data_IF_185535838640
#
_entry.id   IF_185535838640
#
_cell.length_a   1.000
_cell.length_b   1.000
_cell.length_c   1.000
_cell.angle_alpha   90.00
_cell.angle_beta   90.00
_cell.angle_gamma   90.00
#
_symmetry.space_group_name_H-M   'P 1'
#
loop_
_entity.id
_entity.type
_entity.pdbx_description
1 polymer ?
#
# COMPACT_ATOMS: atom_id res chain seq x y z
N UNK A 1 -41.46 -49.37 -35.81
CA UNK A 1 -41.28 -48.83 -34.50
C UNK A 1 -40.32 -48.11 -33.75
N UNK A 2 -40.21 -46.70 -34.14
CA UNK A 2 -38.74 -45.78 -34.13
C UNK A 2 -38.50 -46.11 -32.85
N UNK A 3 -36.98 -46.26 -32.63
CA UNK A 3 -35.99 -45.62 -31.62
C UNK A 3 -35.20 -44.38 -31.82
N UNK A 4 -35.96 -43.33 -31.12
CA UNK A 4 -34.82 -41.96 -31.04
C UNK A 4 -33.98 -42.02 -30.11
N UNK A 5 -33.12 -41.85 -30.60
CA UNK A 5 -31.19 -41.86 -30.13
C UNK A 5 -31.09 -40.15 -30.25
N UNK A 6 -30.96 -39.77 -28.61
CA UNK A 6 -31.19 -38.33 -28.19
C UNK A 6 -29.09 -38.44 -28.15
N UNK A 7 -29.07 -37.60 -29.16
CA UNK A 7 -27.16 -37.33 -29.15
C UNK A 7 -26.94 -36.26 -28.02
N UNK A 8 -26.48 -36.50 -26.84
CA UNK A 8 -25.83 -35.85 -26.40
C UNK A 8 -24.62 -34.88 -26.77
N UNK A 9 -25.08 -33.15 -27.50
CA UNK A 9 -23.62 -32.57 -28.06
C UNK A 9 -22.36 -32.27 -26.19
N UNK A 10 -21.35 -32.57 -26.49
CA UNK A 10 -20.55 -32.71 -25.72
C UNK A 10 -20.01 -31.18 -25.28
N UNK A 11 -20.00 -30.43 -24.56
CA UNK A 11 -19.98 -29.11 -24.59
C UNK A 11 -18.44 -29.38 -23.70
N UNK A 12 -17.59 -28.59 -24.69
CA UNK A 12 -16.06 -28.45 -24.67
C UNK A 12 -15.29 -27.61 -23.57
N UNK A 13 -15.12 -28.14 -22.65
CA UNK A 13 -14.20 -27.13 -21.32
C UNK A 13 -12.85 -26.06 -21.99
N UNK A 14 -13.96 -25.07 -22.40
CA UNK A 14 -12.76 -24.05 -22.63
C UNK A 14 -12.01 -23.57 -21.27
N UNK A 15 -10.33 -23.70 -21.52
CA UNK A 15 -9.63 -23.27 -20.35
C UNK A 15 -9.71 -22.00 -19.71
N UNK A 16 -9.23 -22.06 -18.54
CA UNK A 16 -9.39 -20.23 -18.19
C UNK A 16 -7.89 -19.75 -19.10
N UNK A 17 -7.39 -19.86 -19.88
CA UNK A 17 -6.41 -19.31 -20.28
C UNK A 17 -6.66 -18.39 -21.65
N UNK A 18 -7.98 -18.22 -21.71
CA UNK A 18 -7.80 -17.19 -22.95
C UNK A 18 -8.85 -16.14 -22.73
N UNK A 19 -9.23 -15.75 -21.24
CA UNK A 19 -9.95 -14.70 -20.68
C UNK A 19 -8.59 -13.48 -21.00
N UNK A 20 -7.56 -13.57 -20.85
CA UNK A 20 -6.35 -12.28 -21.27
C UNK A 20 -5.95 -11.68 -22.39
N UNK A 21 -6.79 -12.22 -23.54
CA UNK A 21 -6.64 -11.50 -25.36
C UNK A 21 -8.08 -10.70 -25.42
N UNK A 22 -7.91 -9.21 -24.88
CA UNK A 22 -8.95 -8.54 -25.53
C UNK A 22 -9.16 -7.26 -25.38
N UNK A 23 -8.44 -6.38 -25.01
CA UNK A 23 -8.42 -4.93 -24.76
C UNK A 23 -7.17 -4.02 -24.58
N UNK A 24 -6.93 -4.15 -26.26
CA UNK A 24 -5.77 -3.07 -26.01
C UNK A 24 -6.10 -1.99 -26.01
N UNK A 25 -5.17 -1.54 -24.91
CA UNK A 25 -5.45 0.22 -24.16
C UNK A 25 -5.30 1.28 -25.21
N UNK A 26 -6.53 1.88 -25.66
CA UNK A 26 -5.59 3.05 -26.25
C UNK A 26 -4.62 3.86 -25.81
N UNK A 27 -3.72 3.45 -26.75
CA UNK A 27 -2.55 4.38 -26.40
C UNK A 27 -2.82 6.28 -26.34
N UNK A 28 -3.08 6.84 -25.03
CA UNK A 28 -3.13 8.08 -24.93
C UNK A 28 -1.92 8.52 -25.12
N UNK A 29 -1.34 9.61 -26.06
CA UNK A 29 0.13 10.24 -26.23
C UNK A 29 0.59 10.60 -25.49
N UNK A 30 2.06 9.91 -24.98
CA UNK A 30 2.74 10.26 -23.62
C UNK A 30 3.10 11.85 -23.25
N UNK A 31 2.33 12.69 -24.35
CA UNK A 31 2.88 14.18 -24.17
C UNK A 31 1.86 14.92 -23.67
N UNK A 32 0.50 14.18 -23.35
CA UNK A 32 -0.20 15.25 -22.66
C UNK A 32 0.09 15.22 -21.25
N UNK A 33 0.40 16.26 -20.74
CA UNK A 33 0.81 16.18 -19.40
C UNK A 33 -0.55 16.46 -19.00
N UNK A 34 -0.77 15.89 -17.52
CA UNK A 34 -2.40 16.23 -16.71
C UNK A 34 -2.90 17.37 -16.65
N UNK A 35 -3.89 17.38 -17.17
CA UNK A 35 -4.88 19.07 -16.84
C UNK A 35 -5.27 18.95 -15.34
N UNK A 36 -5.36 20.20 -14.82
CA UNK A 36 -6.67 20.18 -13.25
C UNK A 36 -8.58 20.00 -13.67
N UNK A 37 -8.81 19.22 -13.10
CA UNK A 37 -10.41 18.89 -13.81
C UNK A 37 -10.94 20.29 -13.76
N UNK A 38 -11.45 20.08 -15.17
CA UNK A 38 -12.82 21.29 -15.28
C UNK A 38 -14.28 21.01 -14.64
N UNK A 39 -14.86 21.88 -14.74
CA UNK A 39 -16.21 21.43 -14.49
C UNK A 39 -16.83 21.12 -15.95
N UNK A 40 -17.57 20.42 -16.20
CA UNK A 40 -18.31 20.35 -17.35
C UNK A 40 -20.17 20.00 -17.34
N UNK A 41 -20.67 19.68 -16.31
CA UNK A 41 -21.54 19.91 -16.15
C UNK A 41 -21.99 20.06 -14.43
N UNK A 42 -23.59 19.83 -14.80
CA UNK A 42 -24.08 19.89 -12.95
C UNK A 42 -24.78 19.17 -12.44
N UNK A 43 -25.23 18.82 -11.15
CA UNK A 43 -26.14 18.53 -10.32
C UNK A 43 -26.69 19.51 -9.76
N UNK A 44 -28.27 19.34 -9.74
CA UNK A 44 -29.42 20.49 -8.77
C UNK A 44 -29.65 19.22 -7.92
N UNK A 45 -29.52 19.99 -6.60
CA UNK A 45 -29.96 19.42 -5.34
C UNK A 45 -30.32 20.53 -5.19
N UNK A 46 -32.19 20.01 -4.52
CA UNK A 46 -33.33 20.47 -3.96
C UNK A 46 -33.26 20.22 -2.43
N UNK A 47 -33.65 21.25 -1.59
CA UNK A 47 -33.54 21.65 -0.03
C UNK A 47 -35.24 21.39 -0.07
N UNK A 48 -35.88 20.13 0.36
CA UNK A 48 -37.46 19.90 0.40
C UNK A 48 -37.94 20.78 1.67
N UNK A 49 -37.24 21.16 2.34
CA UNK A 49 -37.40 22.01 3.76
C UNK A 49 -38.00 23.49 3.35
N UNK A 50 -37.08 23.87 2.15
CA UNK A 50 -37.05 25.13 2.18
C UNK A 50 -37.65 25.55 0.33
N UNK A 51 -37.57 24.57 -0.42
CA UNK A 51 -37.76 24.60 -1.58
C UNK A 51 -36.81 25.26 -2.49
N UNK A 52 -35.88 25.25 -1.52
CA UNK A 52 -34.73 26.05 -2.61
C UNK A 52 -33.86 24.77 -3.43
N UNK A 53 -33.10 25.57 -4.29
CA UNK A 53 -31.99 24.36 -5.53
C UNK A 53 -31.20 25.02 -5.51
N UNK A 54 -29.92 24.50 -5.76
CA UNK A 54 -28.51 24.56 -6.49
C UNK A 54 -28.06 24.04 -7.09
N UNK A 55 -27.14 24.25 -7.73
CA UNK A 55 -26.45 23.38 -9.06
C UNK A 55 -24.91 23.28 -8.32
N UNK A 56 -24.41 21.97 -8.08
CA UNK A 56 -23.22 21.26 -7.80
C UNK A 56 -22.32 21.32 -8.87
N UNK A 57 -21.25 21.69 -9.27
CA UNK A 57 -20.42 21.37 -10.30
C UNK A 57 -20.10 19.92 -10.32
N UNK A 58 -19.83 19.60 -11.69
CA UNK A 58 -19.59 18.19 -11.98
C UNK A 58 -18.19 18.28 -12.73
N UNK A 59 -17.25 17.72 -11.70
CA UNK A 59 -15.67 17.46 -12.22
C UNK A 59 -15.11 15.92 -12.98
N UNK A 60 -14.97 16.31 -14.12
CA UNK A 60 -14.48 14.97 -15.11
C UNK A 60 -12.66 14.79 -14.50
N UNK A 61 -12.25 13.34 -13.75
CA UNK A 61 -10.95 13.23 -14.27
C UNK A 61 -10.49 12.55 -15.47
N UNK A 62 -9.04 12.11 -15.39
CA UNK A 62 -8.66 11.57 -16.95
C UNK A 62 -9.13 10.44 -16.90
N UNK A 63 -9.17 9.34 -15.95
CA UNK A 63 -10.20 8.01 -15.80
C UNK A 63 -10.79 8.36 -14.57
N UNK A 64 -11.77 7.02 -14.27
CA UNK A 64 -12.02 6.84 -13.15
C UNK A 64 -14.01 7.89 -13.24
N UNK A 65 -14.81 7.35 -12.17
CA UNK A 65 -16.32 8.14 -12.23
C UNK A 65 -15.99 10.24 -12.18
N UNK A 66 -17.08 10.84 -12.53
CA UNK A 66 -17.11 12.15 -12.38
C UNK A 66 -17.00 12.22 -10.81
N UNK A 67 -17.26 13.25 -10.54
CA UNK A 67 -17.79 14.09 -8.87
C UNK A 67 -17.84 15.31 -9.02
N UNK A 68 -18.81 15.31 -7.94
CA UNK A 68 -19.61 16.27 -7.09
C UNK A 68 -18.84 17.12 -6.75
N UNK A 69 -18.51 18.35 -7.27
CA UNK A 69 -17.69 19.44 -6.46
C UNK A 69 -18.33 19.97 -5.09
N UNK A 70 -18.06 19.35 -3.58
CA UNK A 70 -19.13 20.07 -2.72
C UNK A 70 -18.28 21.28 -2.09
N UNK A 71 -17.30 21.98 -2.12
CA UNK A 71 -16.00 23.08 -1.98
C UNK A 71 -17.05 23.97 -1.10
N UNK A 72 -18.08 24.48 -2.36
CA UNK A 72 -18.80 25.65 -1.77
C UNK A 72 -20.11 25.77 -0.86
N UNK A 73 -20.39 23.96 -0.67
CA UNK A 73 -21.99 23.55 -0.23
C UNK A 73 -22.23 24.82 1.35
N UNK A 74 -21.35 24.09 2.32
CA UNK A 74 -21.77 24.66 3.28
C UNK A 74 -21.16 26.18 3.06
N UNK A 75 -20.49 27.03 2.71
CA UNK A 75 -20.51 28.87 2.63
C UNK A 75 -22.05 29.02 2.16
N UNK A 76 -22.11 28.78 0.91
CA UNK A 76 -23.42 29.20 0.28
C UNK A 76 -24.98 28.52 0.96
N UNK A 77 -24.93 27.83 1.47
CA UNK A 77 -26.18 26.94 1.95
C UNK A 77 -25.99 26.36 3.28
N UNK A 78 -25.26 26.32 3.83
CA UNK A 78 -25.25 25.82 5.56
C UNK A 78 -24.97 24.92 5.48
N UNK A 79 -24.77 23.87 4.47
CA UNK A 79 -24.90 21.97 4.63
C UNK A 79 -23.79 22.07 4.08
N UNK A 80 -23.10 20.63 4.89
CA UNK A 80 -22.18 19.45 4.91
C UNK A 80 -22.38 18.34 4.38
N UNK A 81 -21.81 17.32 3.53
CA UNK A 81 -22.15 15.90 3.40
C UNK A 81 -21.50 15.61 4.42
N UNK A 82 -22.15 13.96 4.72
CA UNK A 82 -21.70 13.35 5.75
C UNK A 82 -21.23 11.95 5.52
N UNK A 83 -19.88 11.74 5.89
CA UNK A 83 -19.18 10.53 4.68
C UNK A 83 -18.31 10.03 5.76
N UNK A 84 -18.24 9.51 7.17
CA UNK A 84 -17.23 8.73 7.89
C UNK A 84 -16.35 8.34 7.61
N UNK A 85 -16.26 6.87 6.17
CA UNK A 85 -15.52 6.83 5.89
C UNK A 85 -14.35 6.98 4.39
N UNK A 86 -14.94 8.27 3.86
CA UNK A 86 -14.90 8.62 2.71
C UNK A 86 -15.19 7.71 1.53
N UNK A 87 -16.06 6.88 1.63
CA UNK A 87 -16.53 5.82 0.68
C UNK A 87 -16.87 6.10 -0.76
N UNK A 88 -17.60 7.60 -0.52
CA UNK A 88 -18.19 8.23 -1.82
C UNK A 88 -17.43 9.63 -1.80
N UNK A 89 -16.46 9.75 -0.85
CA UNK A 89 -15.98 11.57 -0.90
C UNK A 89 -14.34 11.15 -1.22
N UNK A 90 -14.44 12.29 -2.89
CA UNK A 90 -12.92 12.36 -3.06
C UNK A 90 -12.41 13.32 -2.42
N UNK A 91 -11.28 12.85 -1.56
CA UNK A 91 -10.53 14.32 -0.60
C UNK A 91 -9.44 14.57 -1.46
N UNK A 92 -8.99 14.19 -2.41
CA UNK A 92 -7.54 15.12 -2.84
C UNK A 92 -7.79 14.89 -4.59
N UNK A 93 -7.05 15.53 -5.42
CA UNK A 93 -6.35 15.34 -7.06
C UNK A 93 -5.21 14.60 -6.57
N UNK A 94 -4.73 13.51 -7.49
CA UNK A 94 -4.01 13.10 -7.74
C UNK A 94 -3.43 12.49 -8.96
N UNK A 95 -1.78 12.80 -9.59
CA UNK A 95 -1.75 12.19 -10.91
C UNK A 95 -0.68 11.10 -10.68
N UNK A 96 -0.70 10.56 -9.45
CA UNK A 96 0.35 9.05 -8.94
C UNK A 96 0.00 7.75 -9.40
N UNK A 97 -0.99 7.29 -8.85
CA UNK A 97 -1.77 6.33 -9.04
C UNK A 97 -3.95 6.31 -9.07
N UNK A 98 -3.52 5.34 -10.18
CA UNK A 98 -5.24 4.91 -10.32
C UNK A 98 -5.28 3.57 -9.99
N UNK A 99 -6.24 3.33 -9.83
CA UNK A 99 -6.63 1.95 -9.62
C UNK A 99 -8.71 2.17 -10.11
N UNK A 100 -8.24 0.88 -10.66
CA UNK A 100 -9.90 0.62 -11.36
C UNK A 100 -10.34 -1.23 -10.86
N UNK A 101 -10.83 -0.71 -9.55
CA UNK A 101 -11.36 -2.35 -8.79
C UNK A 101 -11.90 -3.25 -9.29
N UNK A 102 -13.19 -2.52 -10.22
CA UNK A 102 -14.26 -3.45 -11.06
C UNK A 102 -13.55 -3.98 -12.19
N UNK A 103 -12.52 -3.49 -12.78
CA UNK A 103 -11.55 -4.02 -13.81
C UNK A 103 -10.14 -4.59 -13.82
N UNK A 104 -9.76 -4.63 -12.13
CA UNK A 104 -8.55 -5.33 -11.37
C UNK A 104 -7.17 -4.84 -12.39
N UNK A 105 -7.66 -3.07 -12.94
CA UNK A 105 -6.02 -2.52 -12.82
C UNK A 105 -5.29 -1.61 -11.65
N UNK A 106 -4.51 -1.42 -11.59
CA UNK A 106 -3.35 -0.33 -11.14
C UNK A 106 -2.41 -0.14 -11.86
N UNK A 107 -2.28 1.37 -11.40
CA UNK A 107 -1.38 1.97 -13.05
C UNK A 107 -0.41 3.21 -11.56
N UNK A 108 0.76 2.96 -12.08
CA UNK A 108 1.69 4.31 -11.23
C UNK A 108 2.09 5.30 -12.40
N UNK A 109 1.66 6.82 -12.94
CA UNK A 109 1.52 7.30 -13.46
C UNK A 109 1.62 7.11 -14.93
N UNK A 110 0.50 6.07 -15.03
CA UNK A 110 -0.46 5.59 -16.86
C UNK A 110 0.19 4.10 -16.93
N UNK A 111 1.38 3.76 -16.21
CA UNK A 111 2.00 2.56 -16.42
C UNK A 111 1.63 1.37 -15.77
N UNK A 112 1.08 0.17 -16.21
CA UNK A 112 0.18 -0.97 -15.42
C UNK A 112 1.19 -1.83 -14.70
N UNK A 113 1.06 -1.94 -13.39
CA UNK A 113 1.82 -2.34 -11.98
C UNK A 113 2.60 -3.94 -12.49
N UNK A 114 1.55 -4.39 -13.21
CA UNK A 114 2.44 -5.74 -13.94
C UNK A 114 3.48 -5.58 -14.97
N UNK A 115 3.62 -4.68 -15.66
CA UNK A 115 4.83 -4.52 -16.73
C UNK A 115 5.77 -3.53 -16.21
N UNK A 116 5.58 -3.12 -14.79
CA UNK A 116 6.54 -2.28 -14.06
C UNK A 116 6.94 -3.28 -13.31
N UNK A 117 6.00 -4.50 -12.52
CA UNK A 117 7.32 -5.49 -12.02
C UNK A 117 7.96 -6.48 -12.58
N UNK A 118 7.38 -6.66 -13.95
CA UNK A 118 8.02 -7.42 -14.84
C UNK A 118 9.47 -6.65 -15.50
N UNK A 119 9.50 -5.60 -15.89
CA UNK A 119 10.26 -4.86 -16.79
C UNK A 119 11.13 -3.69 -15.91
N UNK A 120 10.93 -3.26 -14.46
CA UNK A 120 11.37 -2.12 -14.49
C UNK A 120 12.63 -2.75 -12.64
N UNK A 121 13.11 -1.67 -11.90
CA UNK A 121 13.29 -2.02 -10.88
C UNK A 121 13.33 -1.21 -9.99
N UNK A 122 13.11 -1.69 -8.71
CA UNK A 122 12.48 -0.29 -7.58
C UNK A 122 13.14 1.09 -7.84
N UNK A 123 13.76 1.23 -7.99
CA UNK A 123 14.91 2.32 -8.27
C UNK A 123 13.66 3.25 -9.69
N UNK A 124 13.78 2.55 -10.52
CA UNK A 124 13.35 3.22 -11.42
C UNK A 124 11.75 3.33 -11.52
N UNK A 125 10.91 2.92 -10.31
CA UNK A 125 9.66 2.64 -9.77
C UNK A 125 9.53 3.86 -9.17
N UNK A 126 10.21 4.31 -8.40
CA UNK A 126 10.83 5.43 -7.59
C UNK A 126 10.70 6.78 -8.00
N UNK A 127 12.06 6.94 -9.00
CA UNK A 127 11.56 7.58 -9.85
C UNK A 127 10.53 7.89 -10.35
N UNK A 128 9.80 7.27 -10.96
CA UNK A 128 8.76 7.29 -12.20
C UNK A 128 7.45 7.89 -10.76
N UNK A 129 7.58 7.49 -9.63
CA UNK A 129 6.22 8.20 -8.79
C UNK A 129 7.03 9.78 -8.30
N UNK A 130 8.06 9.62 -8.18
CA UNK A 130 8.76 11.48 -7.41
C UNK A 130 8.63 12.17 -9.20
N UNK A 131 8.86 12.13 -9.56
CA UNK A 131 8.93 13.10 -11.01
C UNK A 131 8.13 12.50 -12.25
N UNK A 132 7.47 11.52 -12.32
CA UNK A 132 6.33 11.03 -13.59
C UNK A 132 6.40 10.93 -14.72
N UNK A 133 7.80 10.69 -14.90
CA UNK A 133 8.26 9.88 -15.89
C UNK A 133 9.20 8.47 -15.68
N UNK A 134 9.25 7.75 -16.57
CA UNK A 134 10.55 6.72 -16.54
C UNK A 134 11.88 7.54 -16.47
N UNK A 135 12.97 7.21 -16.11
CA UNK A 135 14.27 7.44 -16.06
C UNK A 135 14.96 6.88 -17.52
N UNK A 136 15.76 8.13 -17.68
CA UNK A 136 16.63 7.90 -18.45
C UNK A 136 17.91 6.95 -18.43
N UNK A 137 18.63 6.40 -19.02
CA UNK A 137 19.40 5.35 -18.11
C UNK A 137 20.57 6.65 -16.78
N UNK A 138 20.89 7.61 -17.82
CA UNK A 138 21.95 8.55 -17.03
C UNK A 138 20.87 9.55 -15.36
N UNK A 139 19.52 9.57 -15.99
CA UNK A 139 18.72 9.86 -14.82
C UNK A 139 18.42 8.73 -13.66
N UNK A 140 18.51 7.62 -14.19
CA UNK A 140 18.51 6.44 -13.24
C UNK A 140 19.87 6.43 -12.51
N UNK A 141 20.90 6.43 -13.33
CA UNK A 141 22.43 6.08 -12.75
C UNK A 141 22.23 7.36 -11.34
N UNK A 142 21.97 8.72 -12.03
CA UNK A 142 22.26 9.95 -10.74
C UNK A 142 21.59 9.65 -9.93
N UNK A 143 20.03 9.23 -9.76
CA UNK A 143 18.98 9.04 -8.73
C UNK A 143 19.20 7.75 -7.87
N UNK A 144 20.21 6.83 -8.25
CA UNK A 144 20.56 5.52 -7.23
C UNK A 144 21.92 6.23 -7.10
N UNK A 145 22.87 6.95 -7.64
CA UNK A 145 23.49 7.31 -6.47
C UNK A 145 23.08 8.42 -5.60
N UNK A 146 22.41 9.29 -6.14
CA UNK A 146 21.55 10.18 -4.84
C UNK A 146 20.92 8.93 -3.83
N UNK A 147 20.39 8.18 -4.21
CA UNK A 147 19.90 7.35 -3.06
C UNK A 147 20.42 6.54 -1.92
N UNK A 148 21.95 6.27 -2.89
CA UNK A 148 22.99 4.82 -2.18
C UNK A 148 23.70 5.69 -0.96
N UNK A 149 23.97 7.17 -1.59
CA UNK A 149 25.10 8.39 -0.72
C UNK A 149 24.08 8.95 0.47
N UNK A 150 22.67 8.01 0.47
CA UNK A 150 21.85 9.04 1.40
C UNK A 150 21.40 7.82 2.57
N UNK A 151 22.04 6.13 2.74
CA UNK A 151 21.72 5.11 3.39
C UNK A 151 21.77 5.30 4.71
N UNK A 152 23.36 5.80 4.87
CA UNK A 152 23.49 5.89 6.45
C UNK A 152 23.33 7.02 6.88
N UNK A 153 22.46 6.22 8.52
CA UNK A 153 22.01 7.34 9.67
C UNK A 153 23.29 8.13 10.08
N UNK A 154 22.79 9.14 10.95
CA UNK A 154 23.61 9.92 11.73
C UNK A 154 23.73 8.54 12.93
N UNK A 155 25.01 8.90 13.29
CA UNK A 155 25.10 7.75 14.49
C UNK A 155 24.89 7.76 15.69
N UNK A 156 24.75 8.64 15.91
CA UNK A 156 24.02 9.13 17.03
C UNK A 156 22.59 8.93 17.13
N UNK A 157 21.93 8.29 16.22
CA UNK A 157 20.29 7.63 15.68
C UNK A 157 20.65 5.85 16.49
N UNK A 158 21.80 5.76 16.29
CA UNK A 158 22.39 4.14 16.69
C UNK A 158 21.60 3.93 18.49
N UNK A 159 22.14 5.11 19.42
CA UNK A 159 22.15 5.16 20.72
C UNK A 159 20.42 5.50 21.11
N UNK A 160 19.92 6.03 20.13
CA UNK A 160 18.10 6.07 19.97
C UNK A 160 17.76 4.39 20.37
N UNK A 161 17.97 3.36 19.82
CA UNK A 161 17.20 2.30 19.45
C UNK A 161 17.60 1.91 21.04
N UNK A 162 18.95 1.95 22.06
CA UNK A 162 19.08 1.76 22.77
C UNK A 162 18.01 2.08 24.33
N UNK A 163 17.13 2.99 23.50
CA UNK A 163 16.14 3.43 24.66
C UNK A 163 15.01 2.72 24.34
N UNK A 164 15.09 1.95 24.08
CA UNK A 164 13.38 0.65 23.60
C UNK A 164 13.45 -0.91 24.16
N UNK A 165 12.68 -0.78 24.12
CA UNK A 165 12.65 -2.40 25.04
C UNK A 165 13.10 -3.24 23.62
N UNK A 166 13.79 -4.48 23.85
CA UNK A 166 14.48 -5.86 22.80
C UNK A 166 13.05 -6.36 22.66
N UNK A 167 11.91 -6.07 23.24
CA UNK A 167 10.63 -7.41 22.52
C UNK A 167 9.63 -5.64 22.26
N UNK A 168 10.19 -4.22 22.04
CA UNK A 168 9.15 -3.59 20.88
C UNK A 168 8.77 -4.13 19.52
N UNK A 169 7.48 -3.97 19.53
CA UNK A 169 7.18 -4.19 17.97
C UNK A 169 8.30 -3.32 17.26
N UNK A 170 8.52 -3.91 15.74
CA UNK A 170 9.50 -2.79 15.24
C UNK A 170 8.70 -1.79 14.43
N UNK A 171 7.25 -2.06 14.24
CA UNK A 171 6.46 -0.98 13.70
C UNK A 171 6.85 0.43 14.79
N UNK A 172 6.61 -0.20 15.86
CA UNK A 172 6.69 0.76 17.19
C UNK A 172 8.18 1.85 17.28
N UNK A 173 8.85 1.10 16.74
CA UNK A 173 10.30 1.45 16.52
C UNK A 173 10.76 2.61 15.26
N UNK A 174 10.05 2.34 14.15
CA UNK A 174 10.04 2.72 12.87
C UNK A 174 9.00 3.93 12.90
N UNK A 175 8.29 4.05 13.71
CA UNK A 175 7.23 5.40 13.97
C UNK A 175 8.13 6.43 14.68
N UNK A 176 9.03 6.03 15.60
CA UNK A 176 9.79 6.80 16.45
C UNK A 176 10.81 7.30 15.80
N UNK A 177 11.78 6.36 15.05
CA UNK A 177 12.90 6.93 14.22
C UNK A 177 12.77 7.40 13.35
N UNK A 178 11.63 7.22 12.43
CA UNK A 178 11.57 8.17 11.21
C UNK A 178 11.23 9.14 11.70
N UNK A 179 10.43 9.40 12.87
CA UNK A 179 10.03 10.99 13.48
C UNK A 179 11.17 11.62 13.40
N UNK A 180 12.30 11.14 14.34
CA UNK A 180 13.83 11.43 15.28
C UNK A 180 14.38 12.82 13.55
N UNK A 181 14.28 11.75 13.02
CA UNK A 181 15.12 12.00 11.47
C UNK A 181 14.99 13.79 11.36
N UNK A 182 13.27 14.26 11.73
CA UNK A 182 13.60 15.65 11.67
C UNK A 182 14.45 16.40 12.90
N UNK A 183 14.94 15.86 13.88
CA UNK A 183 15.82 16.33 15.00
C UNK A 183 17.25 16.27 14.99
N UNK A 184 18.06 15.50 13.18
CA UNK A 184 18.61 14.83 12.88
C UNK A 184 19.00 15.81 11.28
N UNK A 185 18.27 15.88 10.59
CA UNK A 185 18.47 16.19 9.34
C UNK A 185 17.38 17.86 9.32
N UNK A 186 17.91 18.77 9.82
CA UNK A 186 17.61 20.36 10.11
C UNK A 186 17.62 20.81 8.63
N UNK A 187 18.48 20.51 7.61
CA UNK A 187 18.93 21.20 6.56
C UNK A 187 18.17 20.43 5.49
N UNK A 188 16.98 19.92 5.66
CA UNK A 188 15.54 19.33 4.67
C UNK A 188 14.85 19.67 5.65
N UNK A 189 14.21 20.43 5.98
CA UNK A 189 12.51 20.39 6.55
C UNK A 189 11.84 21.35 6.26
N UNK A 190 12.69 22.16 5.48
CA UNK A 190 11.93 23.50 4.66
C UNK A 190 11.57 23.04 3.62
N UNK A 191 10.06 22.77 4.18
CA UNK A 191 8.80 21.99 2.95
C UNK A 191 8.83 23.51 1.65
N UNK A 192 8.60 24.77 1.42
CA UNK A 192 8.90 25.84 0.62
C UNK A 192 10.08 25.60 0.21
N UNK A 193 11.12 25.19 0.63
CA UNK A 193 12.40 24.83 -0.35
C UNK A 193 12.38 23.68 -1.40
N UNK A 194 12.34 23.40 -2.70
CA UNK A 194 12.16 22.51 -3.50
C UNK A 194 13.50 21.55 -3.46
N UNK A 195 14.67 22.27 -3.00
CA UNK A 195 15.93 21.25 -2.54
C UNK A 195 15.88 20.75 -1.49
N UNK A 196 15.53 21.57 -0.41
CA UNK A 196 14.92 21.24 1.09
C UNK A 196 14.18 19.72 0.74
N UNK A 197 13.12 19.73 0.13
CA UNK A 197 12.29 18.96 -0.33
C UNK A 197 12.69 17.49 -1.25
N UNK A 198 13.61 17.82 -2.16
CA UNK A 198 14.25 16.62 -3.21
C UNK A 198 15.09 16.06 -1.59
N UNK A 199 15.98 16.65 -1.21
CA UNK A 199 17.05 15.99 -0.02
C UNK A 199 16.14 14.91 0.91
N UNK A 200 14.98 15.83 1.54
CA UNK A 200 14.36 15.11 2.25
C UNK A 200 13.49 13.84 1.64
N UNK A 201 13.23 13.77 0.34
CA UNK A 201 12.45 12.55 -0.46
C UNK A 201 13.55 11.83 -0.36
N UNK A 202 14.81 11.90 -0.88
CA UNK A 202 16.32 10.95 -1.16
C UNK A 202 16.22 10.16 0.25
N UNK A 203 16.36 11.34 1.04
CA UNK A 203 16.51 10.64 2.56
C UNK A 203 15.88 9.59 3.10
N UNK A 204 14.60 9.71 3.28
CA UNK A 204 13.34 8.58 3.13
C UNK A 204 13.65 7.59 2.86
N UNK A 205 13.30 7.77 1.66
CA UNK A 205 13.75 6.59 0.74
C UNK A 205 15.02 5.36 1.39
N UNK A 206 16.37 5.90 1.02
CA UNK A 206 17.30 5.50 1.57
C UNK A 206 17.40 5.25 2.50
N UNK A 207 16.99 6.10 3.74
CA UNK A 207 17.28 5.69 5.57
C UNK A 207 16.04 4.74 6.09
N UNK A 208 14.96 4.47 5.59
CA UNK A 208 14.11 3.82 6.30
C UNK A 208 14.24 2.17 5.88
N UNK A 209 14.53 2.09 5.11
CA UNK A 209 15.60 0.12 5.14
C UNK A 209 16.46 -0.18 5.71
N UNK A 210 17.06 1.08 6.52
CA UNK A 210 18.28 1.06 7.23
C UNK A 210 17.91 1.00 8.47
N UNK A 211 16.74 2.20 8.92
CA UNK A 211 16.28 2.09 10.11
C UNK A 211 15.36 0.64 9.89
N UNK A 212 14.86 -0.37 9.33
CA UNK A 212 14.11 -1.34 9.39
C UNK A 212 15.18 -2.69 9.86
N UNK A 213 16.11 -2.57 9.53
CA UNK A 213 17.16 -3.55 9.27
C UNK A 213 18.00 -3.33 10.87
N UNK A 214 18.20 -2.20 11.26
CA UNK A 214 18.41 -1.73 12.14
C UNK A 214 17.28 -2.08 13.78
N UNK A 215 15.96 -2.18 13.34
CA UNK A 215 15.54 -2.11 14.43
C UNK A 215 15.06 -3.97 14.38
N UNK A 216 15.39 -4.65 13.43
CA UNK A 216 15.27 -5.87 13.10
C UNK A 216 16.64 -6.36 13.69
N UNK A 217 17.71 -6.13 13.99
CA UNK A 217 19.04 -6.42 14.12
C UNK A 217 18.82 -6.61 15.74
N UNK A 218 18.49 -4.96 16.34
CA UNK A 218 17.75 -4.61 17.77
C UNK A 218 16.83 -5.93 18.32
N UNK A 219 16.26 -6.21 17.88
CA UNK A 219 15.06 -7.01 18.00
C UNK A 219 15.56 -8.47 18.92
N UNK A 220 16.71 -8.83 17.61
CA UNK A 220 17.13 -10.40 17.56
C UNK A 220 18.58 -10.31 18.40
N UNK A 221 19.07 -9.32 19.19
CA UNK A 221 20.17 -8.85 20.01
C UNK A 221 21.11 -9.28 19.07
N UNK A 222 21.19 -8.86 17.46
CA UNK A 222 22.50 -8.45 16.96
C UNK A 222 23.27 -7.43 16.72
N UNK A 223 24.64 -7.33 16.13
CA UNK A 223 24.78 -5.95 15.35
C UNK A 223 24.24 -5.28 14.51
N UNK A 224 24.75 -4.21 14.63
CA UNK A 224 23.58 -3.38 13.48
C UNK A 224 25.06 -3.65 12.41
N UNK A 225 24.52 -3.68 10.98
CA UNK A 225 24.48 -3.72 9.90
C UNK A 225 25.08 -2.81 8.71
N UNK A 226 26.02 -2.28 8.68
CA UNK A 226 25.81 -1.38 8.06
C UNK A 226 25.88 -1.50 6.35
N UNK A 227 24.63 -0.75 5.73
CA UNK A 227 25.07 -0.16 3.90
C UNK A 227 25.78 -0.45 3.46
N UNK A 228 25.85 -1.17 2.12
CA UNK A 228 27.16 -1.37 1.02
C UNK A 228 26.81 -0.92 -0.11
N UNK A 229 27.43 0.88 -0.75
CA UNK A 229 27.47 1.05 -1.91
C UNK A 229 27.36 0.13 -3.17
N UNK A 230 27.94 -1.01 -3.02
CA UNK A 230 27.88 -1.67 -3.99
C UNK A 230 27.06 -2.23 -4.52
N UNK A 231 25.99 -2.70 -3.27
CA UNK A 231 24.54 -3.27 -3.72
C UNK A 231 23.18 -2.76 -4.41
N UNK A 232 22.50 -3.15 -4.51
CA UNK A 232 21.05 -2.68 -5.61
C UNK A 232 20.35 -2.35 -3.83
N UNK A 233 19.00 -1.63 -3.97
CA UNK A 233 18.77 -1.40 -3.45
C UNK A 233 17.89 -2.57 -2.55
N UNK A 234 17.42 -3.60 -3.01
CA UNK A 234 16.74 -4.92 -2.60
C UNK A 234 17.96 -5.34 -2.01
N UNK A 235 19.30 -5.80 -2.99
CA UNK A 235 20.11 -6.59 -2.33
C UNK A 235 21.23 -5.86 -0.97
N UNK A 236 21.13 -4.45 -0.52
CA UNK A 236 21.26 -3.77 0.79
C UNK A 236 20.66 -4.12 1.73
N UNK A 237 19.05 -4.50 1.53
CA UNK A 237 18.26 -4.23 2.58
C UNK A 237 18.17 -6.17 3.29
N UNK A 238 18.54 -6.68 2.44
CA UNK A 238 18.91 -8.36 2.92
C UNK A 238 19.90 -8.34 3.07
N UNK A 239 21.05 -7.78 2.91
CA UNK A 239 22.42 -7.73 3.33
C UNK A 239 22.24 -7.23 4.94
N UNK A 240 21.98 -6.04 4.99
CA UNK A 240 21.51 -5.36 6.48
C UNK A 240 20.62 -6.26 7.34
N UNK A 241 19.87 -7.24 6.94
CA UNK A 241 19.33 -7.89 7.66
C UNK A 241 19.67 -9.10 8.26
N UNK A 242 19.89 -10.19 7.31
CA UNK A 242 20.59 -10.86 7.39
C UNK A 242 22.38 -11.25 7.40
N UNK A 243 23.13 -10.46 6.98
CA UNK A 243 24.37 -10.36 7.36
C UNK A 243 24.92 -10.73 8.85
N UNK A 244 26.03 -10.95 9.29
CA UNK A 244 26.68 -10.91 10.56
C UNK A 244 28.42 -10.75 10.10
N UNK A 245 28.88 -10.03 11.14
CA UNK A 245 30.23 -9.20 10.73
C UNK A 245 31.33 -10.93 11.04
N UNK A 246 30.87 -12.03 11.65
CA UNK A 246 31.70 -13.17 11.61
C UNK A 246 31.64 -14.15 10.25
N UNK A 247 31.06 -13.60 8.97
CA UNK A 247 31.10 -14.54 7.86
C UNK A 247 30.59 -13.73 6.86
N UNK A 248 31.13 -13.99 5.68
CA UNK A 248 30.39 -13.45 4.40
C UNK A 248 28.90 -13.82 4.40
N UNK A 249 28.15 -12.92 3.45
CA UNK A 249 26.93 -13.37 3.33
C UNK A 249 26.96 -13.15 1.69
N UNK A 250 26.37 -13.96 1.25
CA UNK A 250 26.06 -14.23 -0.14
C UNK A 250 24.42 -14.19 -0.38
N UNK A 251 24.38 -13.06 -1.31
CA UNK A 251 23.05 -12.60 -2.08
C UNK A 251 22.30 -13.60 -2.38
N UNK A 252 21.10 -14.03 -2.51
CA UNK A 252 20.48 -15.28 -3.26
C UNK A 252 19.49 -14.24 -4.42
N UNK A 253 20.07 -13.89 -5.68
CA UNK A 253 19.99 -12.88 -6.62
C UNK A 253 18.47 -13.56 -7.16
N UNK A 254 17.60 -14.39 -6.78
CA UNK A 254 16.13 -14.67 -7.27
C UNK A 254 15.37 -14.42 -5.68
N UNK A 255 15.83 -14.35 -4.65
CA UNK A 255 15.62 -13.86 -3.23
C UNK A 255 15.61 -11.96 -3.93
N UNK A 256 16.73 -11.79 -3.85
CA UNK A 256 16.89 -10.20 -4.24
C UNK A 256 15.76 -9.60 -5.50
N UNK A 257 15.49 -10.77 -6.48
CA UNK A 257 14.83 -9.69 -7.59
C UNK A 257 13.18 -10.07 -6.85
N UNK A 258 13.23 -10.98 -5.89
CA UNK A 258 11.41 -10.94 -5.40
C UNK A 258 11.31 -9.72 -4.55
N UNK A 259 12.42 -9.82 -3.48
CA UNK A 259 11.76 -8.62 -2.73
C UNK A 259 12.06 -7.11 -3.61
N UNK A 260 12.44 -7.13 -4.90
CA UNK A 260 12.52 -5.85 -5.63
C UNK A 260 11.24 -5.92 -6.11
N UNK A 261 10.82 -7.47 -6.71
CA UNK A 261 9.20 -6.97 -7.19
C UNK A 261 8.34 -6.57 -6.13
N UNK A 262 8.32 -7.24 -4.42
CA UNK A 262 7.81 -6.85 -3.38
C UNK A 262 7.98 -5.47 -3.09
N UNK A 263 8.63 -4.85 -3.08
CA UNK A 263 8.86 -3.01 -3.15
C UNK A 263 8.03 -2.57 -4.10
N UNK A 264 7.90 -2.79 -5.26
CA UNK A 264 7.15 -2.47 -6.46
C UNK A 264 5.81 -2.51 -6.62
N UNK A 265 5.61 -3.69 -5.72
CA UNK A 265 3.80 -4.24 -6.11
C UNK A 265 3.53 -3.32 -4.63
N UNK A 266 4.30 -2.68 -3.66
CA UNK A 266 3.82 -2.23 -2.52
C UNK A 266 3.92 -0.54 -2.28
N UNK A 267 4.55 -0.17 -3.75
CA UNK A 267 5.04 1.16 -3.69
C UNK A 267 4.20 2.56 -3.65
N UNK A 268 3.17 2.55 -4.20
CA UNK A 268 1.99 3.42 -3.88
C UNK A 268 0.16 2.09 -4.09
N UNK A 269 -0.32 3.06 -3.12
CA UNK A 269 -1.74 2.47 -3.78
C UNK A 269 -3.01 3.24 -3.61
N UNK A 270 -3.13 4.42 -4.26
CA UNK A 270 -4.02 6.02 -4.02
C UNK A 270 -4.11 6.24 -2.48
N UNK A 271 -5.51 6.04 -2.00
CA UNK A 271 -5.54 7.01 -1.25
C UNK A 271 -5.95 6.14 -0.23
N UNK A 272 -5.50 5.08 0.26
CA UNK A 272 -5.34 4.59 1.45
C UNK A 272 -5.38 5.06 2.97
N UNK A 273 -5.33 4.53 3.72
CA UNK A 273 -5.55 5.16 5.24
C UNK A 273 -4.87 5.97 5.33
N UNK A 274 -3.51 5.23 5.83
CA UNK A 274 -1.69 5.78 5.59
C UNK A 274 -1.72 7.02 4.60
N UNK A 275 -2.03 6.71 3.39
CA UNK A 275 -1.73 8.16 2.51
C UNK A 275 -1.95 9.14 2.55
N UNK A 276 -3.83 9.02 2.99
CA UNK A 276 -4.57 9.73 3.76
C UNK A 276 -4.01 10.51 4.98
N UNK A 277 -3.61 10.11 6.07
CA UNK A 277 -2.91 10.24 7.41
C UNK A 277 -1.97 11.31 6.65
N UNK A 278 -0.63 10.68 5.90
CA UNK A 278 0.59 11.61 5.26
C UNK A 278 -0.22 12.84 4.87
N UNK A 279 -0.71 12.92 4.02
CA UNK A 279 -1.86 14.23 3.32
C UNK A 279 -2.24 15.10 4.62
N UNK A 280 -3.07 14.35 5.43
CA UNK A 280 -3.70 15.51 6.42
C UNK A 280 -2.39 15.78 7.40
N UNK A 281 -1.33 15.18 7.52
CA UNK A 281 -0.56 15.48 8.34
C UNK A 281 -0.24 17.10 7.63
N UNK A 282 0.28 16.53 6.43
CA UNK A 282 1.49 17.03 5.89
C UNK A 282 0.48 18.77 5.52
N UNK A 283 -0.85 18.92 5.67
CA UNK A 283 -1.57 19.82 5.16
C UNK A 283 -1.25 21.12 5.77
N UNK A 284 -0.96 20.57 6.81
CA UNK A 284 -0.43 21.49 8.23
C UNK A 284 0.58 22.19 8.25
N UNK A 285 1.56 21.95 6.88
CA UNK A 285 2.82 22.70 6.83
C UNK A 285 3.92 22.08 7.54
N UNK A 286 3.54 20.25 8.17
CA UNK A 286 4.26 19.73 9.19
C UNK A 286 5.47 19.17 8.15
N UNK A 287 6.73 18.93 8.78
CA UNK A 287 7.58 18.39 8.19
C UNK A 287 7.73 16.87 7.25
N UNK A 288 8.38 16.22 6.23
CA UNK A 288 8.00 15.31 5.50
C UNK A 288 8.78 14.00 6.54
N UNK A 289 9.56 14.17 6.95
CA UNK A 289 9.87 12.62 8.27
C UNK A 289 8.27 12.58 9.39
N UNK A 290 8.24 13.88 9.93
CA UNK A 290 6.71 14.02 10.73
C UNK A 290 5.77 13.10 10.13
N UNK A 291 5.59 13.89 8.56
CA UNK A 291 4.26 13.07 8.43
C UNK A 291 4.47 11.45 7.31
N UNK A 292 5.66 11.24 7.63
CA UNK A 292 6.40 9.77 6.81
C UNK A 292 5.79 8.83 8.10
N UNK A 293 6.38 9.76 9.31
CA UNK A 293 6.23 8.83 10.64
C UNK A 293 4.34 8.47 11.00
N UNK A 294 4.18 9.42 10.88
CA UNK A 294 1.78 9.18 10.89
C UNK A 294 1.50 8.11 9.77
N UNK A 295 2.11 8.39 8.87
CA UNK A 295 1.59 7.58 7.87
C UNK A 295 2.39 5.86 8.56
N UNK A 296 3.09 5.71 8.43
CA UNK A 296 3.93 4.55 9.01
C UNK A 296 2.98 4.14 10.60
N UNK A 297 2.76 4.88 11.38
CA UNK A 297 1.91 4.68 12.39
C UNK A 297 0.54 4.24 12.06
N UNK A 298 -0.18 5.28 10.75
CA UNK A 298 -1.74 4.54 10.10
C UNK A 298 -1.87 2.73 9.77
N UNK A 299 -0.02 2.73 9.09
CA UNK A 299 0.20 1.53 8.44
C UNK A 299 -0.35 0.03 9.47
N UNK A 300 0.23 1.03 10.66
CA UNK A 300 0.35 -0.38 11.57
C UNK A 300 -0.91 -1.02 12.06
N UNK A 301 -1.92 -0.07 11.77
CA UNK A 301 -3.54 -0.55 12.21
C UNK A 301 -4.19 -2.06 11.73
N UNK A 302 -4.54 -2.51 12.64
CA UNK A 302 -5.04 -4.22 12.00
C UNK A 302 -5.96 -4.44 10.97
N UNK A 303 -6.57 -2.83 10.76
CA UNK A 303 -7.70 -2.82 9.47
C UNK A 303 -7.06 -2.37 8.01
N UNK A 304 -5.46 -2.16 8.29
CA UNK A 304 -5.03 -1.52 7.28
C UNK A 304 -3.40 -2.71 6.65
N UNK A 305 -2.30 -2.38 7.43
CA UNK A 305 -1.37 -2.87 6.81
C UNK A 305 -0.93 -4.67 7.93
N UNK A 306 -1.84 -4.70 8.61
CA UNK A 306 -1.54 -6.60 9.11
C UNK A 306 -2.32 -7.44 8.44
N UNK A 307 -2.92 -7.34 7.11
CA UNK A 307 -3.22 -8.50 5.98
C UNK A 307 -2.48 -9.87 5.75
N UNK A 308 -1.34 -8.88 5.50
CA UNK A 308 -0.17 -10.58 5.60
C UNK A 308 0.40 -11.62 6.59
N UNK A 309 -0.05 -10.46 7.60
CA UNK A 309 0.47 -11.18 9.14
C UNK A 309 -0.44 -12.25 9.61
N UNK A 310 -2.07 -11.72 9.21
CA UNK A 310 -2.93 -12.57 9.60
C UNK A 310 -3.29 -13.78 8.62
N UNK A 311 -2.66 -13.74 7.12
CA UNK A 311 -2.56 -14.97 5.89
C UNK A 311 -1.66 -15.70 7.06
N UNK A 312 -0.39 -15.62 7.93
CA UNK A 312 0.12 -16.48 7.78
C UNK A 312 -0.52 -17.31 9.30
N UNK A 313 -1.07 -16.69 10.26
CA UNK A 313 -1.53 -16.89 11.46
C UNK A 313 -2.89 -17.79 10.89
N UNK A 314 -3.51 -17.83 9.89
CA UNK A 314 -4.77 -18.62 9.27
C UNK A 314 -4.74 -19.89 9.06
N UNK A 315 -3.29 -19.47 7.94
CA UNK A 315 -2.67 -20.77 7.34
C UNK A 315 -2.07 -21.81 8.53
N UNK A 316 -1.72 -21.44 9.79
CA UNK A 316 -0.98 -22.35 10.65
C UNK A 316 -2.34 -22.57 11.21
N UNK A 317 -3.69 -21.83 11.71
CA UNK A 317 -4.48 -22.58 12.05
C UNK A 317 -5.06 -23.38 11.42
N UNK A 318 -5.24 -23.35 10.23
CA UNK A 318 -5.62 -24.23 9.46
C UNK A 318 -5.04 -25.50 9.65
N UNK A 319 -3.71 -25.02 9.32
CA UNK A 319 -3.06 -26.50 9.35
C UNK A 319 -2.40 -27.70 8.53
N UNK A 320 -3.21 -28.38 8.24
CA UNK A 320 -3.49 -29.25 7.09
C UNK A 320 -4.23 -29.53 6.09
N UNK A 321 -4.06 -29.81 4.97
CA UNK A 321 -5.45 -30.11 3.49
C UNK A 321 -6.47 -30.14 3.93
N UNK A 322 -6.69 -31.16 4.49
CA UNK A 322 -8.00 -32.14 5.30
C UNK A 322 -8.74 -31.20 6.00
N UNK A 323 -8.15 -30.15 6.61
CA UNK A 323 -9.36 -28.88 7.40
C UNK A 323 -9.52 -27.92 6.42
N UNK A 324 -9.19 -27.41 5.34
CA UNK A 324 -9.73 -26.56 4.39
C UNK A 324 -11.06 -26.29 4.03
N UNK A 325 -11.74 -27.77 4.10
CA UNK A 325 -13.16 -27.85 4.19
C UNK A 325 -14.40 -27.17 5.01
N UNK A 326 -13.60 -27.49 6.38
CA UNK A 326 -14.32 -27.12 7.59
C UNK A 326 -14.31 -25.75 7.67
N UNK A 327 -12.78 -25.10 7.33
CA UNK A 327 -12.40 -23.71 7.09
C UNK A 327 -12.99 -22.70 6.35
N UNK A 328 -13.42 -23.21 4.98
CA UNK A 328 -14.37 -22.78 4.02
C UNK A 328 -15.64 -22.51 4.36
N UNK A 329 -16.00 -23.62 5.11
CA UNK A 329 -17.37 -23.73 5.79
C UNK A 329 -17.89 -22.91 7.07
N UNK A 330 -16.32 -22.45 7.83
CA UNK A 330 -16.79 -21.51 8.30
C UNK A 330 -16.69 -20.08 8.43
N UNK A 331 -15.77 -19.79 7.03
CA UNK A 331 -15.56 -18.27 5.93
C UNK A 331 -17.33 -18.11 5.52
N UNK A 332 -18.09 -19.12 5.46
CA UNK A 332 -19.60 -19.05 4.28
C UNK A 332 -20.24 -18.75 5.32
N UNK A 333 -20.33 -19.53 7.11
CA UNK A 333 -21.29 -18.85 8.06
C UNK A 333 -21.24 -17.25 8.33
N UNK A 334 -22.68 -17.16 8.41
CA UNK A 334 -22.88 -15.68 9.03
C UNK A 334 -22.66 -15.44 10.62
N UNK A 335 -22.39 -16.95 11.10
CA UNK A 335 -22.61 -16.42 12.97
C UNK A 335 -21.21 -16.64 13.36
N UNK A 336 -20.14 -17.34 12.12
CA UNK A 336 -19.17 -17.61 12.64
C UNK A 336 -17.95 -16.04 12.08
N UNK A 337 -17.20 -15.54 13.02
CA UNK A 337 -16.36 -14.62 12.96
C UNK A 337 -15.19 -14.86 12.05
N UNK A 338 -15.12 -16.15 11.34
CA UNK A 338 -14.25 -16.62 10.55
C UNK A 338 -14.29 -16.13 9.27
N UNK A 339 -13.00 -15.20 9.10
CA UNK A 339 -12.68 -15.08 7.49
C UNK A 339 -11.42 -15.66 6.54
N UNK A 340 -11.49 -15.86 5.48
CA UNK A 340 -10.38 -16.13 4.64
C UNK A 340 -9.07 -14.83 4.56
N UNK A 341 -7.99 -15.03 5.37
CA UNK A 341 -7.71 -13.30 5.21
C UNK A 341 -6.70 -13.68 3.81
N UNK A 342 -6.08 -12.54 3.27
CA UNK A 342 -5.44 -12.84 1.88
C UNK A 342 -6.85 -12.98 0.79
N UNK A 343 -7.97 -13.35 1.10
CA UNK A 343 -9.09 -13.71 0.20
C UNK A 343 -10.16 -12.12 0.00
N UNK A 344 -10.16 -11.62 -1.40
CA UNK A 344 -11.11 -10.61 -1.34
C UNK A 344 -10.27 -8.75 -1.19
N UNK A 345 -10.59 -8.07 -1.90
CA UNK A 345 -10.11 -6.77 -1.33
C UNK A 345 -10.75 -5.46 -1.39
N UNK A 346 -10.75 -4.89 -0.36
CA UNK A 346 -11.46 -3.51 -0.33
C UNK A 346 -11.84 -2.72 -1.48
N UNK A 347 -11.17 -3.20 -2.29
CA UNK A 347 -11.43 -1.95 -3.94
C UNK A 347 -11.45 -2.99 -4.93
N UNK A 348 -10.27 -4.01 -4.76
CA UNK A 348 -10.66 -4.80 -6.28
C UNK A 348 -12.07 -5.98 -5.90
N UNK A 349 -12.82 -5.63 -7.13
CA UNK A 349 -13.96 -6.52 -6.84
C UNK A 349 -13.85 -7.45 -8.17
N UNK A 350 -12.33 -7.28 -8.86
CA UNK A 350 -11.60 -8.73 -9.70
C UNK A 350 -11.06 -8.97 -8.75
N UNK A 351 -10.08 -9.42 -10.12
CA UNK A 351 -8.70 -10.41 -9.83
C UNK A 351 -7.58 -8.87 -9.24
N UNK A 352 -6.84 -9.55 -8.15
CA UNK A 352 -5.67 -8.04 -7.66
C UNK A 352 -4.78 -8.43 -9.10
N UNK A 353 -4.21 -7.27 -9.89
CA UNK A 353 -3.06 -7.49 -10.52
C UNK A 353 -1.62 -7.70 -10.03
N UNK A 354 -1.58 -7.64 -8.68
CA UNK A 354 -0.36 -8.03 -8.27
C UNK A 354 -0.30 -9.33 -7.90
N UNK A 355 -1.46 -10.17 -7.38
CA UNK A 355 -1.24 -11.22 -7.08
C UNK A 355 -0.75 -12.17 -7.71
N UNK A 356 -1.02 -12.31 -9.36
CA UNK A 356 -0.33 -13.24 -10.10
C UNK A 356 1.63 -13.12 -10.11
N UNK A 357 1.82 -11.95 -9.86
CA UNK A 357 2.94 -11.54 -9.82
C UNK A 357 3.96 -11.92 -8.46
N UNK A 358 2.90 -11.74 -7.73
CA UNK A 358 3.28 -12.38 -6.15
C UNK A 358 3.58 -13.79 -6.26
N UNK A 359 2.28 -14.40 -6.88
CA UNK A 359 2.26 -16.17 -6.94
C UNK A 359 3.53 -16.32 -7.76
N UNK A 360 3.95 -16.08 -8.87
CA UNK A 360 4.72 -16.59 -9.52
C UNK A 360 6.41 -16.14 -8.72
N UNK A 361 6.88 -15.27 -8.15
CA UNK A 361 7.67 -14.58 -7.22
C UNK A 361 8.14 -15.55 -5.91
N UNK A 362 6.72 -16.47 -5.88
CA UNK A 362 6.67 -17.41 -4.54
C UNK A 362 7.09 -18.49 -4.64
N UNK A 363 6.81 -18.92 -6.36
CA UNK A 363 7.62 -20.33 -6.66
C UNK A 363 9.05 -20.16 -7.21
N UNK A 364 9.08 -19.25 -7.86
CA UNK A 364 10.95 -18.59 -7.81
C UNK A 364 11.62 -18.89 -6.64
N UNK A 365 10.99 -17.77 -5.71
CA UNK A 365 11.97 -18.05 -4.16
C UNK A 365 11.94 -19.43 -3.68
N UNK A 366 10.75 -19.96 -3.63
CA UNK A 366 10.91 -21.43 -3.06
C UNK A 366 11.58 -22.35 -3.37
N UNK A 367 11.77 -22.71 -4.93
CA UNK A 367 12.57 -23.25 -5.95
C UNK A 367 14.14 -23.08 -5.29
N UNK A 368 14.59 -21.39 -5.65
CA UNK A 368 15.83 -21.18 -5.29
C UNK A 368 16.27 -21.48 -3.77
N UNK A 369 15.40 -21.64 -2.96
CA UNK A 369 15.93 -22.18 -1.66
C UNK A 369 15.38 -23.77 -1.28
N UNK A 370 15.40 -24.34 -2.30
CA UNK A 370 14.91 -25.66 -1.60
C UNK A 370 13.90 -26.44 -1.02
N UNK A 371 13.09 -25.14 -0.98
CA UNK A 371 12.05 -25.34 -0.06
C UNK A 371 10.03 -25.49 -0.89
N UNK A 372 10.25 -26.14 -1.54
CA UNK A 372 9.11 -26.53 -2.73
C UNK A 372 7.95 -27.03 -2.14
N UNK A 373 8.68 -28.36 -0.97
CA UNK A 373 7.84 -29.19 -0.07
C UNK A 373 7.36 -28.65 1.43
N UNK A 374 7.53 -26.85 1.48
CA UNK A 374 7.15 -26.29 2.43
C UNK A 374 5.64 -26.39 2.80
N UNK A 375 5.17 -26.97 3.78
CA UNK A 375 4.03 -27.38 4.42
C UNK A 375 3.12 -25.75 3.90
N UNK A 376 3.32 -24.80 4.36
CA UNK A 376 2.22 -23.35 4.43
C UNK A 376 1.84 -23.07 2.88
N UNK A 377 2.94 -23.72 1.76
CA UNK A 377 2.67 -22.94 0.51
C UNK A 377 2.07 -24.06 -0.11
N UNK A 378 1.92 -25.74 0.23
CA UNK A 378 1.32 -26.68 -0.16
C UNK A 378 -0.39 -26.38 0.90
N UNK A 379 -0.40 -25.81 1.44
CA UNK A 379 -1.47 -25.45 2.00
C UNK A 379 -2.60 -24.53 1.32
N UNK A 380 -1.73 -23.16 1.41
CA UNK A 380 -1.98 -22.01 1.01
C UNK A 380 -2.26 -22.62 -0.36
N UNK A 381 -1.00 -23.41 -1.61
CA UNK A 381 -2.01 -23.67 -2.97
C UNK A 381 -3.14 -24.37 -2.84
N UNK A 382 -3.56 -25.43 -2.20
CA UNK A 382 -4.22 -26.10 -2.19
C UNK A 382 -5.46 -25.41 -1.63
N UNK A 383 -5.68 -24.45 -0.78
CA UNK A 383 -6.98 -23.41 -0.36
C UNK A 383 -7.47 -22.36 -1.62
N UNK A 384 -6.44 -21.69 -1.95
CA UNK A 384 -6.29 -20.79 -3.48
C UNK A 384 -7.32 -21.75 -4.26
N UNK A 385 -6.94 -22.94 -4.84
CA UNK A 385 -7.15 -23.72 -5.33
C UNK A 385 -8.93 -24.02 -5.33
N UNK A 386 -9.27 -24.78 -4.06
CA UNK A 386 -10.60 -24.72 -3.22
C UNK A 386 -11.43 -23.43 -3.51
N UNK A 387 -10.87 -22.52 -3.26
CA UNK A 387 -11.47 -21.49 -3.11
C UNK A 387 -11.84 -20.84 -4.61
N UNK A 388 -11.27 -20.61 -5.74
CA UNK A 388 -11.81 -20.60 -6.79
C UNK A 388 -12.08 -21.60 -7.74
N UNK A 389 -12.80 -22.47 -7.23
CA UNK A 389 -13.74 -23.61 -7.69
C UNK A 389 -15.04 -23.45 -6.78
N UNK A 390 -14.89 -22.86 -5.69
CA UNK A 390 -15.86 -22.68 -5.29
C UNK A 390 -16.98 -21.58 -5.53
N UNK A 391 -18.45 -21.95 -5.86
CA UNK A 391 -19.48 -21.14 -6.06
C UNK A 391 -19.63 -19.86 -5.17
N UNK A 392 -19.28 -20.29 -3.72
CA UNK A 392 -19.46 -19.04 -2.62
C UNK A 392 -18.42 -18.14 -3.08
N UNK A 393 -17.34 -18.17 -3.10
CA UNK A 393 -16.27 -17.40 -3.24
C UNK A 393 -16.05 -16.65 -4.94
N UNK A 394 -16.80 -17.36 -5.65
CA UNK A 394 -16.40 -16.86 -7.21
C UNK A 394 -17.53 -15.82 -7.12
N UNK A 395 -18.56 -15.90 -6.93
CA UNK A 395 -20.12 -15.41 -6.73
C UNK A 395 -19.86 -14.11 -5.86
N UNK A 396 -19.02 -14.12 -4.90
CA UNK A 396 -18.78 -13.30 -3.89
C UNK A 396 -17.85 -11.95 -4.61
N UNK A 397 -16.73 -12.72 -5.31
CA UNK A 397 -15.46 -12.36 -6.02
C UNK A 397 -14.17 -12.22 -4.63
N UNK A 398 -14.18 -12.98 -4.12
CA UNK A 398 -13.25 -13.08 -3.12
C UNK A 398 -12.18 -13.80 -3.97
N UNK A 399 -11.28 -13.28 -4.70
CA UNK A 399 -10.08 -14.00 -4.93
C UNK A 399 -8.57 -13.87 -4.07
N UNK A 400 -7.42 -14.14 -4.81
CA UNK A 400 -6.29 -13.97 -3.74
C UNK A 400 -6.04 -12.77 -4.10
N UNK A 401 -5.47 -11.94 -2.74
CA UNK A 401 -5.03 -10.62 -3.31
C UNK A 401 -3.42 -10.77 -3.18
N UNK A 402 -2.48 -9.60 -3.15
CA UNK A 402 -0.94 -9.56 -3.04
C UNK A 402 -0.69 -10.37 -1.66
N UNK A 403 -1.53 -10.20 -0.66
CA UNK A 403 -1.01 -10.66 1.59
C UNK A 403 -1.00 -11.84 1.20
N UNK A 404 -1.55 -12.89 -0.03
CA UNK A 404 -1.68 -14.00 0.33
C UNK A 404 -0.47 -14.91 -0.06
N UNK A 405 -0.13 -14.61 -1.20
CA UNK A 405 1.49 -15.15 -1.03
C UNK A 405 2.89 -13.94 -0.45
N UNK A 406 2.96 -12.93 -0.37
CA UNK A 406 3.95 -12.12 0.33
C UNK A 406 4.13 -12.74 1.79
N UNK A 407 3.13 -12.71 2.42
CA UNK A 407 3.72 -13.52 3.95
C UNK A 407 4.48 -14.54 3.99
N UNK A 408 4.21 -15.46 2.87
CA UNK A 408 4.96 -17.01 3.01
C UNK A 408 6.39 -16.63 1.96
N UNK A 409 6.36 -15.51 1.27
CA UNK A 409 7.70 -15.41 0.11
C UNK A 409 8.69 -14.92 1.52
N UNK A 410 8.24 -13.76 2.08
CA UNK A 410 8.89 -13.32 3.52
C UNK A 410 9.55 -14.21 4.69
N UNK A 411 8.50 -15.43 5.00
CA UNK A 411 8.76 -16.49 6.00
C UNK A 411 9.81 -17.35 5.39
N UNK A 412 9.85 -17.89 3.90
CA UNK A 412 10.77 -18.76 3.40
C UNK A 412 11.61 -18.15 3.12
N UNK A 413 12.20 -16.25 3.00
CA UNK A 413 13.88 -15.43 3.37
C UNK A 413 14.15 -15.71 4.94
N UNK A 414 13.16 -15.62 5.42
CA UNK A 414 13.85 -15.84 6.85
C UNK A 414 13.04 -14.45 7.82
N UNK A 415 12.30 -13.89 7.53
CA UNK A 415 11.79 -12.84 7.81
C UNK A 415 10.49 -13.54 9.28
N UNK A 416 10.83 -12.60 10.48
CA UNK A 416 10.22 -12.79 11.28
C UNK A 416 8.21 -12.08 10.94
N UNK A 417 7.45 -12.91 10.98
CA UNK A 417 6.11 -12.17 10.84
C UNK A 417 6.23 -10.53 11.52
N UNK A 418 6.70 -10.35 12.29
CA UNK A 418 6.53 -8.74 12.88
C UNK A 418 7.15 -7.68 12.46
N UNK A 419 7.98 -8.65 11.77
CA UNK A 419 8.69 -7.26 10.19
C UNK A 419 7.65 -6.68 8.99
N UNK A 420 6.29 -8.09 8.75
CA UNK A 420 6.08 -7.88 7.48
C UNK A 420 5.44 -6.23 7.05
N UNK A 421 4.69 -6.13 8.33
CA UNK A 421 3.96 -4.71 7.87
C UNK A 421 5.07 -3.70 7.82
N UNK A 422 6.79 -3.70 8.37
CA UNK A 422 7.51 -2.91 8.39
C UNK A 422 8.74 -2.80 7.03
N UNK A 423 8.44 -3.71 6.35
CA UNK A 423 8.74 -3.97 5.12
C UNK A 423 7.52 -3.39 4.08
N UNK A 424 6.48 -3.51 4.47
CA UNK A 424 5.31 -2.67 3.50
C UNK A 424 5.71 -1.24 3.92
N UNK A 425 6.03 -1.06 4.79
CA UNK A 425 6.25 0.99 5.18
C UNK A 425 7.69 1.31 3.97
N UNK A 426 8.74 -0.06 4.50
CA UNK A 426 9.79 0.66 3.32
C UNK A 426 9.85 0.85 1.94
N UNK A 427 8.33 -0.40 1.35
CA UNK A 427 8.30 -0.04 -0.07
C UNK A 427 6.77 1.23 0.17
N UNK A 428 6.15 1.62 1.04
CA UNK A 428 5.23 2.04 0.81
C UNK A 428 5.79 3.71 0.85
N UNK A 429 6.96 4.08 1.59
CA UNK A 429 7.54 5.25 2.09
C UNK A 429 7.80 6.32 0.55
N UNK A 430 8.03 5.59 -0.74
CA UNK A 430 8.57 6.41 -1.88
C UNK A 430 6.96 6.72 -2.11
N UNK A 431 5.84 5.58 -1.92
CA UNK A 431 4.30 6.70 -2.61
C UNK A 431 3.70 7.76 -1.68
N UNK A 432 4.29 7.22 -0.08
CA UNK A 432 3.60 8.79 0.77
C UNK A 432 4.79 9.63 0.58
N UNK A 433 6.15 9.60 0.58
CA UNK A 433 6.71 10.79 -0.13
C UNK A 433 6.00 11.77 -1.24
N UNK A 434 6.01 10.69 -2.22
CA UNK A 434 5.57 11.14 -3.62
C UNK A 434 3.80 11.95 -3.64
N UNK A 435 2.99 11.51 -2.95
CA UNK A 435 1.86 12.03 -2.26
C UNK A 435 1.42 13.30 -1.83
N UNK A 436 2.96 13.34 -0.63
CA UNK A 436 2.99 14.16 0.33
C UNK A 436 4.09 15.42 -0.66
N UNK A 437 4.68 15.34 -1.45
CA UNK A 437 5.79 16.30 -2.72
C UNK A 437 4.28 17.22 -3.28
N UNK A 438 3.39 16.28 -3.93
CA UNK A 438 2.56 16.49 -5.05
C UNK A 438 1.04 17.17 -4.22
N UNK A 439 1.15 17.18 -2.97
CA UNK A 439 0.17 18.01 -1.95
C UNK A 439 0.78 19.64 -1.71
N UNK A 440 2.07 18.97 -1.59
CA UNK A 440 2.73 20.64 -1.18
C UNK A 440 3.56 21.29 -2.25
N UNK A 441 3.13 20.88 -3.49
CA UNK A 441 3.02 21.72 -4.93
C UNK A 441 1.88 22.37 -5.52
N UNK A 442 0.77 21.51 -4.86
CA UNK A 442 -0.69 21.82 -5.49
C UNK A 442 -0.81 23.30 -4.76
N UNK A 443 -1.16 24.50 -5.43
CA UNK A 443 -1.47 25.70 -4.85
C UNK A 443 -2.76 25.99 -5.04
N UNK A 444 -3.29 24.83 -4.92
CA UNK A 444 -5.14 24.69 -4.00
C UNK A 444 -5.67 24.03 -2.86
N UNK A 445 -4.24 23.61 -2.64
CA UNK A 445 -3.88 22.53 -1.10
C UNK A 445 -4.72 23.90 0.02
N UNK A 446 -5.35 23.12 1.23
CA UNK A 446 -5.29 23.95 1.86
C UNK A 446 -5.59 22.98 3.11
N UNK A 447 -5.56 23.44 4.75
CA UNK A 447 -5.41 22.52 5.90
C UNK A 447 -6.61 21.73 6.12
N UNK A 448 -6.35 20.26 6.24
CA UNK A 448 -7.37 19.33 6.57
C UNK A 448 -7.77 19.68 7.55
N UNK A 449 -8.85 19.87 7.83
CA UNK A 449 -9.73 20.31 8.88
C UNK A 449 -11.32 19.92 8.65
N UNK A 450 -11.52 18.35 8.87
CA UNK A 450 -12.77 18.09 8.64
C UNK A 450 -14.19 18.96 9.29
N UNK A 451 -15.25 18.53 8.87
CA UNK A 451 -16.63 19.08 9.73
C UNK A 451 -17.08 18.11 10.46
N UNK A 452 -17.61 18.56 11.46
CA UNK A 452 -18.68 17.10 12.58
C UNK A 452 -20.08 17.37 12.67
N UNK A 453 -20.71 16.63 12.27
CA UNK A 453 -21.38 16.11 13.20
C UNK A 453 -21.49 16.42 14.54
N UNK A 454 -22.04 17.45 15.41
CA UNK A 454 -22.29 17.27 16.83
C UNK A 454 -23.85 16.60 17.28
N UNK A 455 -23.44 15.49 17.95
CA UNK A 455 -24.43 14.78 18.87
C UNK A 455 -24.27 14.94 20.36
N UNK A 456 -23.43 15.48 21.05
CA UNK A 456 -23.22 15.48 22.34
C UNK A 456 -25.01 16.81 22.93
N UNK A 457 -24.15 17.04 24.00
CA UNK A 457 -25.43 18.01 25.06
C UNK A 457 -25.42 19.21 24.46
N UNK A 458 -26.48 20.15 24.29
CA UNK A 458 -26.27 21.43 24.53
C UNK A 458 -26.01 21.72 25.53
N UNK A 459 -25.78 23.78 25.61
CA UNK A 459 -25.32 24.47 26.58
C UNK A 459 -25.77 24.13 27.85
N UNK A 460 -24.72 23.90 28.77
CA UNK A 460 -24.98 23.28 29.86
C UNK A 460 -23.99 24.71 31.20
N UNK A 461 -25.08 25.33 32.11
CA UNK A 461 -24.30 26.09 33.12
C UNK A 461 -22.83 24.84 33.79
N UNK A 462 -22.00 25.79 33.88
CA UNK A 462 -20.79 25.21 35.05
C UNK A 462 -21.31 24.84 36.39
N UNK A 463 -21.47 24.16 36.99
CA UNK A 463 -21.15 23.85 38.46
C UNK A 463 -20.26 23.84 38.89
N UNK A 464 -20.56 24.44 40.51
CA UNK A 464 -18.95 24.31 41.27
C UNK A 464 -18.67 22.94 41.85
N UNK A 465 -17.85 22.35 42.14
CA UNK A 465 -17.68 21.23 42.19
C UNK A 465 -18.58 20.35 43.28
N UNK A 466 -18.95 21.41 44.52
CA UNK A 466 -19.49 21.34 45.71
C UNK A 466 -21.12 21.26 45.34
N UNK A 467 -21.79 21.57 44.60
CA UNK A 467 -23.13 21.40 43.81
C UNK A 467 -23.09 20.49 42.83
N UNK A 468 -22.26 19.98 42.49
CA UNK A 468 -22.70 18.97 41.60
C UNK A 468 -22.75 17.28 42.54
N UNK A 469 -23.74 16.99 42.01
CA UNK A 469 -24.78 15.81 42.54
C UNK A 469 -23.89 14.61 41.97
#
# INVERSE_FOLDING_TARGET
>A
MAKNKISRKGKSKQSASTALQGIKPKVTDSKIKPQPPQAYAAVTVKDNRTNQTWDLPVLKGTLGPDVIDVRKLYTEQGLFTYDPGYGSTGSTQSAITYIDGEAGVLMHRGYRIEELAANSDFMEVCYLLLEGELPTAEQKKKFEHAITYHTMLHEQITRFFTGFRRDAHPMAVMVSVVGALSAFYHDSTDIHDPHQRLISAHRLIAKVPTIAAMAYKYSVGQPFIYPRNNLSYAENFLYMHFAVPAEDYEINPVVAKAMDRIFILHADHEQNASTSTVRIAGSSGANPFACIAAGIASLWGPAHGGANEAVLAMLREIGSKDRIPEFIQRAKSKDDNFRLMGFGHRVYKNYDPRAAVMRQSCHEVLDALGKRDEPLLQLAMELERIALEDDYFVSHKLFPNVDFYSGIILQAIGFPTSMFTVLFAVARTVGWVAQWKEMIEDPTQRIGRPRQLYTGYGERPYLPIEKRK
#
